data_IF_862277410544
#
_entry.id   IF_862277410544
#
_cell.length_a   1.000
_cell.length_b   1.000
_cell.length_c   1.000
_cell.angle_alpha   90.00
_cell.angle_beta   90.00
_cell.angle_gamma   90.00
#
_symmetry.space_group_name_H-M   'P 1'
#
loop_
_entity.id
_entity.type
_entity.pdbx_description
1 polymer ?
#
# COMPACT_ATOMS: atom_id res chain seq x y z
N UNK A 1 -13.41 -5.54 -8.74
CA UNK A 1 -14.26 -4.60 -8.05
C UNK A 1 -14.49 -5.09 -6.73
N UNK A 2 -14.85 -6.53 -6.66
CA UNK A 2 -15.30 -7.48 -5.59
C UNK A 2 -13.87 -7.18 -4.32
N UNK A 3 -13.15 -7.47 -5.27
CA UNK A 3 -11.84 -7.03 -3.70
C UNK A 3 -11.73 -5.61 -3.37
N UNK A 4 -11.91 -4.68 -4.25
CA UNK A 4 -11.90 -3.40 -3.96
C UNK A 4 -13.15 -2.70 -3.21
N UNK A 5 -14.19 -3.43 -3.07
CA UNK A 5 -15.48 -3.36 -2.23
C UNK A 5 -14.91 -4.04 -1.20
N UNK A 6 -14.15 -5.56 -0.77
CA UNK A 6 -13.98 -6.10 0.19
C UNK A 6 -12.98 -5.59 1.11
N UNK A 7 -12.00 -4.52 0.40
CA UNK A 7 -11.02 -4.20 1.10
C UNK A 7 -11.46 -2.57 1.61
N UNK A 8 -12.51 -2.01 1.07
CA UNK A 8 -13.57 -0.88 1.90
C UNK A 8 -13.69 -1.48 2.79
N UNK A 9 -14.69 -2.94 3.01
CA UNK A 9 -15.52 -3.11 4.35
C UNK A 9 -14.49 -3.09 5.21
N UNK A 10 -13.11 -3.81 5.00
CA UNK A 10 -12.24 -4.46 6.01
C UNK A 10 -11.84 -2.71 6.36
N UNK A 11 -11.31 -2.21 5.82
CA UNK A 11 -10.39 -0.81 5.96
C UNK A 11 -11.62 -0.03 6.78
N UNK A 12 -13.27 0.29 6.75
CA UNK A 12 -14.20 0.73 7.41
C UNK A 12 -14.69 0.22 8.44
N UNK A 13 -14.19 -1.44 8.87
CA UNK A 13 -13.76 -2.04 9.98
C UNK A 13 -12.70 -2.07 10.79
N UNK A 14 -11.73 -1.78 10.52
CA UNK A 14 -10.35 -1.30 11.34
C UNK A 14 -10.81 0.07 12.17
N UNK A 15 -11.13 1.05 11.05
CA UNK A 15 -11.35 2.30 11.62
C UNK A 15 -12.64 2.10 12.93
N UNK A 16 -13.22 1.80 12.66
CA UNK A 16 -14.49 1.71 13.34
C UNK A 16 -14.00 0.76 14.42
N UNK A 17 -13.35 -0.15 15.11
CA UNK A 17 -12.89 -0.79 15.64
C UNK A 17 -11.69 0.27 16.23
N UNK A 18 -11.06 0.82 16.02
CA UNK A 18 -10.05 1.54 16.11
C UNK A 18 -10.45 3.20 16.74
N UNK A 19 -11.76 3.67 16.86
CA UNK A 19 -11.82 4.51 16.92
C UNK A 19 -13.37 4.51 18.87
N UNK A 20 -12.98 3.19 18.79
CA UNK A 20 -13.60 2.52 20.20
C UNK A 20 -12.56 2.78 21.28
N UNK A 21 -11.19 2.46 21.23
CA UNK A 21 -9.84 2.34 21.55
C UNK A 21 -10.06 4.08 22.58
N UNK A 22 -9.76 3.43 23.77
CA UNK A 22 -9.83 5.18 24.45
C UNK A 22 -8.16 5.31 24.68
N UNK A 23 -7.34 4.47 25.08
CA UNK A 23 -6.05 4.57 24.94
C UNK A 23 -5.10 5.89 23.57
N UNK A 24 -4.79 6.42 24.56
CA UNK A 24 -4.09 7.93 23.86
C UNK A 24 -2.97 7.45 22.84
N UNK A 25 -2.22 6.61 23.31
CA UNK A 25 -1.07 6.41 22.73
C UNK A 25 -0.76 4.88 21.78
N UNK A 26 -0.81 4.26 20.58
CA UNK A 26 -0.34 3.54 20.04
C UNK A 26 0.83 3.10 19.43
N UNK A 27 2.14 2.43 19.47
CA UNK A 27 3.50 2.46 19.61
C UNK A 27 3.95 1.36 18.25
N UNK A 28 2.57 0.27 18.94
CA UNK A 28 3.23 -1.01 18.14
C UNK A 28 1.18 -1.52 18.58
N UNK A 29 1.86 -3.02 17.61
CA UNK A 29 0.74 -4.06 17.36
C UNK A 29 0.33 -4.62 18.92
N UNK A 30 1.15 -4.86 19.90
CA UNK A 30 1.04 -5.57 20.81
C UNK A 30 0.44 -4.18 22.20
N UNK A 31 0.55 -2.52 21.90
CA UNK A 31 -0.17 -2.29 22.11
C UNK A 31 -1.95 -2.05 21.83
N UNK A 32 -2.06 -2.02 20.27
CA UNK A 32 -3.73 -2.73 19.93
C UNK A 32 -4.36 -3.55 20.04
N UNK A 33 -3.18 -4.40 20.80
CA UNK A 33 -4.21 -5.61 21.38
C UNK A 33 -4.51 -5.81 22.25
N UNK A 34 -3.89 -4.94 23.59
CA UNK A 34 -4.32 -4.12 24.67
C UNK A 34 -5.09 -3.59 24.57
N UNK A 35 -5.19 -2.70 24.06
CA UNK A 35 -6.66 -1.18 23.85
C UNK A 35 -7.95 -2.12 22.98
N UNK A 36 -7.42 -3.22 22.39
CA UNK A 36 -8.42 -4.11 22.15
C UNK A 36 -9.27 -4.66 23.15
N UNK A 37 -8.88 -5.48 24.16
CA UNK A 37 -8.58 -6.59 24.46
C UNK A 37 -9.88 -6.03 26.25
N UNK A 38 -10.03 -5.19 26.66
CA UNK A 38 -11.22 -4.29 27.36
C UNK A 38 -12.57 -4.51 26.68
N UNK A 39 -12.72 -4.32 25.00
CA UNK A 39 -13.75 -3.31 24.58
C UNK A 39 -14.22 -5.20 24.10
N UNK A 40 -13.42 -6.40 23.89
CA UNK A 40 -13.82 -7.33 22.73
C UNK A 40 -13.27 -8.74 23.27
N UNK A 41 -12.54 -8.43 24.71
CA UNK A 41 -12.56 -10.04 25.36
C UNK A 41 -11.21 -10.15 25.29
N UNK A 42 -10.38 -11.14 25.66
CA UNK A 42 -8.85 -11.70 25.61
C UNK A 42 -8.79 -12.25 24.11
N UNK A 43 -9.94 -12.97 23.15
CA UNK A 43 -9.80 -13.43 21.82
C UNK A 43 -9.35 -12.23 20.68
N UNK A 44 -9.62 -11.20 21.29
CA UNK A 44 -9.86 -9.83 19.98
C UNK A 44 -7.88 -10.04 19.64
N UNK A 45 -7.06 -10.30 20.98
CA UNK A 45 -5.85 -10.52 20.98
C UNK A 45 -5.15 -11.32 20.12
N UNK A 46 -5.84 -12.28 19.69
CA UNK A 46 -5.43 -13.44 18.93
C UNK A 46 -6.24 -13.31 17.51
N UNK A 47 -7.05 -12.89 17.35
CA UNK A 47 -7.81 -12.55 15.76
C UNK A 47 -6.54 -11.21 15.30
N UNK A 48 -6.28 -10.45 16.45
CA UNK A 48 -5.61 -9.20 15.86
C UNK A 48 -4.31 -9.40 15.04
N UNK A 49 -3.71 -10.76 15.81
CA UNK A 49 -2.56 -10.89 15.64
C UNK A 49 -2.10 -11.72 14.77
N UNK A 50 -3.81 -13.13 14.01
CA UNK A 50 -3.30 -13.99 13.48
C UNK A 50 -3.48 -13.08 11.89
N UNK A 51 -4.54 -11.72 12.21
CA UNK A 51 -4.93 -10.87 10.90
C UNK A 51 -3.68 -10.10 10.65
N UNK A 52 -3.06 -10.08 11.43
CA UNK A 52 -1.68 -8.95 11.19
C UNK A 52 -0.78 -9.83 10.90
N UNK A 53 -0.24 -10.83 10.87
CA UNK A 53 0.17 -11.87 10.77
C UNK A 53 0.01 -12.18 9.30
N UNK A 54 -1.21 -13.20 8.79
CA UNK A 54 -1.65 -12.73 7.55
C UNK A 54 -1.35 -11.74 6.31
N UNK A 55 -1.29 -10.23 6.74
CA UNK A 55 -0.99 -9.61 6.33
C UNK A 55 0.01 -9.53 5.86
N UNK A 56 1.14 -9.28 6.64
CA UNK A 56 2.36 -9.50 6.73
C UNK A 56 2.74 -10.47 5.69
N UNK A 57 2.68 -11.81 5.65
CA UNK A 57 2.69 -12.83 5.21
C UNK A 57 2.21 -12.43 3.24
N UNK A 58 1.00 -11.85 3.47
CA UNK A 58 0.66 -11.01 1.78
C UNK A 58 1.59 -10.32 1.00
N UNK A 59 2.26 -9.40 1.92
CA UNK A 59 3.04 -8.23 1.15
C UNK A 59 4.34 -8.66 1.23
N UNK A 60 4.65 -9.36 2.23
CA UNK A 60 6.16 -10.28 1.95
C UNK A 60 6.22 -11.09 0.49
N UNK A 61 5.02 -11.47 -0.15
CA UNK A 61 5.15 -12.00 -1.08
C UNK A 61 4.85 -11.22 -2.59
N UNK A 62 4.01 -10.52 -1.78
CA UNK A 62 3.44 -9.39 -3.52
C UNK A 62 4.28 -8.44 -3.34
N UNK A 63 5.02 -7.88 -2.79
CA UNK A 63 5.89 -6.51 -2.87
C UNK A 63 7.02 -6.85 -3.78
N UNK A 64 8.05 -7.81 -3.28
CA UNK A 64 9.22 -8.51 -3.69
C UNK A 64 8.32 -8.70 -5.75
N UNK A 65 7.19 -9.42 -5.60
CA UNK A 65 6.90 -10.17 -6.86
C UNK A 65 6.47 -8.36 -8.42
N UNK A 66 6.05 -7.79 -7.58
CA UNK A 66 5.87 -6.36 -7.87
C UNK A 66 6.91 -5.53 -8.42
N UNK A 67 7.70 -5.30 -7.24
CA UNK A 67 9.49 -4.97 -7.79
C UNK A 67 10.35 -5.47 -8.86
N UNK A 68 10.17 -7.15 -8.69
CA UNK A 68 10.89 -7.80 -9.79
C UNK A 68 9.99 -8.23 -10.99
N UNK A 69 8.84 -7.63 -11.10
CA UNK A 69 8.35 -7.50 -12.44
C UNK A 69 8.55 -6.00 -13.64
N UNK A 70 8.74 -4.98 -12.43
CA UNK A 70 8.98 -3.46 -12.74
C UNK A 70 10.39 -3.87 -13.17
N UNK A 71 11.44 -4.43 -12.69
CA UNK A 71 12.23 -4.28 -12.89
C UNK A 71 12.88 -5.24 -13.97
N UNK A 72 12.31 -6.24 -14.34
CA UNK A 72 12.13 -6.90 -15.82
C UNK A 72 12.02 -5.80 -16.78
N UNK A 73 10.43 -5.03 -16.65
CA UNK A 73 10.17 -4.51 -17.30
C UNK A 73 10.78 -3.13 -17.85
N UNK A 74 11.80 -2.86 -16.90
CA UNK A 74 12.99 -1.38 -17.31
C UNK A 74 14.04 -2.02 -17.93
N UNK A 75 14.17 -3.11 -17.52
CA UNK A 75 15.58 -3.80 -18.06
C UNK A 75 15.18 -4.50 -19.12
N UNK A 76 14.91 -4.89 -19.83
CA UNK A 76 13.85 -5.83 -20.93
C UNK A 76 14.10 -7.33 -20.61
N UNK A 77 14.23 -8.13 -19.60
CA UNK A 77 14.78 -9.19 -19.34
C UNK A 77 13.33 -10.42 -19.66
N UNK A 78 13.48 -11.42 -20.10
CA UNK A 78 12.74 -12.06 -20.60
C UNK A 78 11.62 -13.03 -19.80
N UNK A 79 10.62 -13.44 -20.41
CA UNK A 79 9.41 -13.74 -19.96
C UNK A 79 9.27 -14.89 -18.27
N UNK A 80 10.56 -15.30 -17.59
CA UNK A 80 11.49 -16.27 -17.35
C UNK A 80 11.16 -15.92 -15.94
N UNK A 81 10.07 -16.36 -15.13
CA UNK A 81 9.81 -15.94 -13.23
C UNK A 81 10.75 -16.88 -12.81
N UNK A 82 11.35 -17.90 -13.38
CA UNK A 82 12.20 -18.70 -12.54
C UNK A 82 13.64 -18.35 -13.00
N UNK A 83 13.77 -17.29 -13.94
CA UNK A 83 15.10 -16.85 -14.41
C UNK A 83 16.00 -16.14 -12.86
N UNK A 84 17.48 -16.58 -12.69
CA UNK A 84 17.98 -16.17 -11.73
C UNK A 84 17.64 -14.72 -11.47
N UNK A 85 17.98 -13.84 -12.14
CA UNK A 85 18.02 -12.26 -12.15
C UNK A 85 16.34 -12.09 -11.25
N UNK A 86 15.37 -12.35 -11.75
CA UNK A 86 14.09 -12.02 -11.45
C UNK A 86 13.65 -12.40 -9.63
N UNK A 87 14.16 -13.83 -9.64
CA UNK A 87 14.63 -14.19 -7.97
C UNK A 87 15.31 -13.55 -6.94
N UNK A 88 17.02 -13.18 -7.99
CA UNK A 88 17.82 -12.20 -7.28
C UNK A 88 16.64 -10.48 -6.79
N UNK A 89 16.29 -9.82 -7.58
CA UNK A 89 15.56 -9.10 -6.85
C UNK A 89 14.63 -9.67 -5.96
N UNK A 90 13.52 -10.38 -6.12
CA UNK A 90 12.55 -10.66 -5.01
C UNK A 90 13.79 -11.04 -3.52
N UNK A 91 14.82 -11.65 -3.65
CA UNK A 91 15.29 -11.99 -2.44
C UNK A 91 16.51 -10.90 -1.83
N UNK A 92 16.75 -9.89 -2.98
CA UNK A 92 16.99 -8.51 -2.22
C UNK A 92 15.82 -8.11 -1.23
N UNK A 93 14.76 -7.74 -2.32
CA UNK A 93 13.50 -6.72 -1.30
C UNK A 93 13.15 -7.53 -0.31
N UNK A 94 13.45 -9.01 -0.11
CA UNK A 94 13.01 -9.73 1.22
C UNK A 94 14.12 -9.23 2.24
N UNK A 95 15.81 -9.58 2.06
CA UNK A 95 16.75 -9.07 2.88
C UNK A 95 16.46 -8.09 3.27
N UNK A 96 16.13 -6.79 2.40
CA UNK A 96 16.36 -5.77 3.09
C UNK A 96 15.03 -5.45 3.98
N UNK A 97 14.23 -6.36 3.83
CA UNK A 97 12.71 -5.80 4.52
C UNK A 97 13.08 -6.94 5.81
N UNK A 98 14.05 -7.90 6.02
CA UNK A 98 14.05 -8.42 7.31
C UNK A 98 15.31 -7.36 7.82
N UNK A 99 16.29 -7.33 7.48
CA UNK A 99 17.37 -6.08 7.60
C UNK A 99 16.70 -4.94 8.37
N UNK A 100 16.05 -4.10 7.58
CA UNK A 100 15.35 -3.20 7.85
C UNK A 100 14.80 -3.15 9.41
N UNK A 101 13.81 -4.42 9.54
CA UNK A 101 13.30 -5.08 10.75
C UNK A 101 14.01 -5.36 12.23
N UNK A 102 15.18 -5.87 11.06
CA UNK A 102 16.11 -6.03 12.90
C UNK A 102 16.97 -4.89 13.46
N UNK A 103 16.78 -3.52 12.95
CA UNK A 103 17.39 -2.46 13.82
C UNK A 103 16.83 -1.61 14.34
N UNK A 104 15.85 -1.96 14.97
CA UNK A 104 14.85 -2.22 16.19
C UNK A 104 14.19 -1.09 16.14
N UNK A 105 14.01 -0.32 14.61
CA UNK A 105 12.98 1.24 14.23
C UNK A 105 11.61 0.52 14.52
N UNK A 106 10.85 1.92 15.37
CA UNK A 106 9.25 1.62 15.44
C UNK A 106 8.41 0.76 14.14
N UNK A 107 8.16 -0.16 13.81
CA UNK A 107 7.23 -0.11 12.85
C UNK A 107 6.20 0.76 12.18
N UNK A 108 5.44 1.48 12.84
CA UNK A 108 4.76 2.56 12.84
C UNK A 108 4.99 3.93 11.87
N UNK A 109 6.32 3.80 12.30
CA UNK A 109 7.13 4.98 11.34
C UNK A 109 7.59 4.66 10.36
N UNK A 110 7.63 3.61 9.72
CA UNK A 110 8.24 3.07 8.82
C UNK A 110 6.82 2.80 7.88
N UNK A 111 6.11 2.43 8.12
CA UNK A 111 4.41 2.17 7.89
C UNK A 111 4.39 3.54 7.24
N UNK A 112 4.39 4.92 8.40
CA UNK A 112 3.90 6.26 7.91
C UNK A 112 4.33 6.66 7.02
N UNK A 113 6.14 6.36 6.97
CA UNK A 113 7.03 7.04 5.78
C UNK A 113 6.50 5.95 4.32
N UNK A 114 6.04 4.86 4.50
CA UNK A 114 5.47 4.38 3.13
C UNK A 114 4.56 4.85 2.59
N UNK A 115 3.25 5.31 4.00
CA UNK A 115 2.01 5.98 3.52
C UNK A 115 2.75 7.35 2.89
N UNK A 116 3.56 7.78 3.39
CA UNK A 116 3.65 9.25 2.47
C UNK A 116 4.37 9.25 0.64
N UNK A 117 5.19 8.46 1.33
CA UNK A 117 5.79 7.76 -0.27
C UNK A 117 5.03 7.40 -1.24
N UNK A 118 3.73 6.56 -0.55
CA UNK A 118 2.56 6.36 -1.69
C UNK A 118 1.60 7.78 -2.00
N UNK A 119 1.51 8.32 -0.98
CA UNK A 119 1.08 9.67 -1.50
C UNK A 119 1.27 10.32 -2.39
N UNK A 120 2.63 10.22 -2.73
CA UNK A 120 3.52 11.46 -3.56
C UNK A 120 3.61 10.40 -5.13
N UNK A 121 4.01 9.13 -4.62
CA UNK A 121 3.69 8.49 -5.83
C UNK A 121 2.20 8.14 -7.02
N UNK A 122 1.41 8.27 -6.05
CA UNK A 122 0.13 8.20 -6.89
C UNK A 122 -0.19 9.26 -7.35
N UNK A 123 -0.11 10.56 -7.59
CA UNK A 123 -0.22 11.54 -8.62
C UNK A 123 0.50 11.10 -9.79
N UNK A 124 1.70 10.51 -10.04
CA UNK A 124 2.48 10.64 -10.94
C UNK A 124 2.04 9.31 -11.91
N UNK A 125 1.71 7.91 -11.25
CA UNK A 125 1.42 6.64 -11.57
C UNK A 125 0.02 7.29 -12.30
N UNK A 126 -0.78 7.95 -11.80
CA UNK A 126 -2.64 8.39 -11.98
C UNK A 126 -2.27 9.20 -13.54
N UNK A 127 -1.80 10.49 -13.42
CA UNK A 127 -0.83 11.16 -14.13
C UNK A 127 -0.76 10.14 -15.67
N UNK A 128 0.02 9.26 -15.47
CA UNK A 128 1.26 8.46 -16.55
C UNK A 128 -0.13 7.57 -17.35
N UNK A 129 -1.13 7.04 -16.48
CA UNK A 129 -1.91 5.61 -16.48
C UNK A 129 -2.92 6.90 -17.59
N UNK A 130 -3.87 8.30 -16.98
CA UNK A 130 -4.43 9.01 -17.78
C UNK A 130 -4.02 9.35 -19.37
N UNK A 131 -3.00 9.73 -19.11
CA UNK A 131 -1.79 9.87 -20.35
C UNK A 131 -2.00 8.50 -21.42
N UNK A 132 -1.15 7.54 -21.43
CA UNK A 132 -1.29 5.90 -21.83
C UNK A 132 -2.70 5.80 -22.46
N UNK A 133 -3.68 5.69 -21.55
CA UNK A 133 -5.08 5.54 -21.59
C UNK A 133 -5.39 6.42 -22.65
N UNK A 134 -4.85 7.62 -23.15
CA UNK A 134 -5.46 8.24 -24.07
C UNK A 134 -4.28 8.45 -25.17
N UNK A 135 -3.24 7.29 -25.10
CA UNK A 135 -3.00 7.45 -26.50
C UNK A 135 -2.96 6.16 -27.14
N UNK A 136 -3.70 6.44 -28.46
CA UNK A 136 -4.84 5.60 -29.57
C UNK A 136 -3.13 4.94 -30.11
N UNK A 137 -1.73 5.01 -30.13
CA UNK A 137 -0.92 4.31 -30.81
C UNK A 137 -0.13 2.81 -29.64
N UNK A 138 -0.92 3.10 -28.36
CA UNK A 138 -0.47 2.08 -27.37
C UNK A 138 -2.13 1.62 -27.38
N UNK A 139 -3.48 1.64 -27.40
CA UNK A 139 -4.64 1.06 -26.93
C UNK A 139 -5.38 0.83 -28.27
N UNK A 140 -5.13 1.45 -29.33
CA UNK A 140 -5.83 1.60 -30.44
C UNK A 140 -7.17 2.07 -30.67
N UNK A 141 -8.45 1.06 -30.33
CA UNK A 141 -9.82 1.26 -30.30
C UNK A 141 -10.25 1.05 -28.42
N UNK A 142 -9.36 0.85 -27.94
CA UNK A 142 -9.77 1.14 -26.10
C UNK A 142 -8.76 2.11 -25.43
N UNK A 143 -9.32 3.33 -26.53
CA UNK A 143 -8.42 4.78 -25.67
C UNK A 143 -9.86 4.89 -24.67
N UNK A 144 -9.67 6.06 -23.88
CA UNK A 144 -10.49 6.27 -22.44
C UNK A 144 -11.83 7.36 -23.44
N UNK A 145 -13.19 6.94 -23.57
CA UNK A 145 -14.19 7.57 -23.85
C UNK A 145 -13.68 9.05 -22.96
N UNK A 146 -15.13 10.39 -23.37
CA UNK A 146 -14.94 11.61 -22.82
C UNK A 146 -15.61 11.24 -21.49
N UNK A 147 -16.15 10.35 -20.65
CA UNK A 147 -16.72 10.15 -20.02
C UNK A 147 -15.63 9.85 -19.22
N UNK A 148 -14.97 8.48 -19.15
CA UNK A 148 -13.98 7.78 -18.37
C UNK A 148 -12.75 8.85 -18.04
N UNK A 149 -12.39 9.97 -19.25
CA UNK A 149 -11.68 10.91 -19.13
C UNK A 149 -11.82 11.88 -17.44
N UNK A 150 -13.08 12.22 -17.72
CA UNK A 150 -13.50 13.61 -16.46
C UNK A 150 -13.49 12.21 -15.29
N UNK A 151 -14.03 10.98 -15.17
CA UNK A 151 -13.69 10.68 -14.04
C UNK A 151 -11.97 10.08 -13.74
N UNK A 152 -11.24 9.86 -15.01
CA UNK A 152 -9.61 9.56 -15.00
C UNK A 152 -9.32 11.17 -13.64
N UNK A 153 -9.90 11.90 -14.74
CA UNK A 153 -9.43 13.58 -14.00
C UNK A 153 -9.66 13.77 -12.67
N UNK A 154 -11.01 13.44 -12.14
CA UNK A 154 -11.65 13.62 -10.80
C UNK A 154 -10.70 12.67 -10.05
N UNK A 155 -10.03 11.69 -10.10
CA UNK A 155 -9.13 10.51 -9.53
C UNK A 155 -8.00 11.23 -9.66
N UNK A 156 -7.27 11.90 -10.38
CA UNK A 156 -6.16 12.60 -11.04
C UNK A 156 -6.25 13.84 -9.71
N UNK A 157 -6.99 15.01 -9.67
CA UNK A 157 -7.43 15.65 -9.20
C UNK A 157 -7.28 15.22 -7.60
N UNK A 158 -7.91 14.13 -7.23
CA UNK A 158 -8.39 13.61 -5.47
C UNK A 158 -6.86 12.73 -5.39
N UNK A 159 -5.79 12.05 -5.78
CA UNK A 159 -4.70 11.57 -6.16
C UNK A 159 -3.80 12.92 -5.82
N UNK A 160 -3.41 14.02 -6.43
CA UNK A 160 -2.99 15.15 -5.97
C UNK A 160 -3.20 15.75 -4.70
N UNK A 161 -4.45 15.64 -4.13
CA UNK A 161 -5.02 16.49 -3.18
C UNK A 161 -4.51 15.25 -1.87
N UNK A 162 -4.35 14.02 -1.39
CA UNK A 162 -3.73 13.51 -0.87
C UNK A 162 -2.56 13.33 -1.32
N UNK A 163 -1.89 13.41 -2.22
CA UNK A 163 -0.38 13.51 -2.01
C UNK A 163 0.58 14.76 -1.62
N UNK A 164 -0.59 15.92 -1.78
CA UNK A 164 0.10 17.10 -0.64
C UNK A 164 -0.72 17.09 0.34
N UNK A 165 -1.64 16.76 1.04
CA UNK A 165 -1.80 16.22 2.57
C UNK A 165 -1.04 15.50 2.89
N UNK A 166 -0.62 14.08 2.50
CA UNK A 166 0.60 13.56 2.72
C UNK A 166 2.02 14.00 3.26
N UNK A 167 2.16 15.24 2.12
CA UNK A 167 3.50 15.75 2.66
C UNK A 167 3.69 16.94 3.38
N UNK A 168 2.47 17.70 3.40
CA UNK A 168 2.09 18.53 4.72
C UNK A 168 2.02 18.33 5.69
N UNK A 169 1.34 16.96 6.07
CA UNK A 169 1.51 15.74 7.10
C UNK A 169 2.56 15.91 7.42
N UNK A 170 3.55 15.71 7.08
CA UNK A 170 5.32 15.60 7.42
C UNK A 170 5.53 16.49 7.77
N UNK A 171 5.56 17.15 7.17
CA UNK A 171 6.26 19.27 7.41
C UNK A 171 5.46 19.65 8.31
N UNK A 172 4.34 18.92 9.22
CA UNK A 172 4.11 19.78 10.12
C UNK A 172 3.16 21.22 10.03
N UNK A 173 3.01 21.17 8.45
CA UNK A 173 1.73 22.28 8.19
C UNK A 173 0.67 22.39 8.36
N UNK A 174 0.22 21.49 8.81
CA UNK A 174 -1.26 20.74 9.33
C UNK A 174 -1.06 19.29 9.95
#
# INVERSE_FOLDING_TARGET
>A
VISILLGGIVSMAIIISAAAIQTTEIHNASDLAKGLEPLFGTFSKYFLALGLFAAGITSAITAPLAAAYVARGCLGWGNDLKATKFRLVWVVVLLLGVGFSSFGVKPIEIIKFAQVANGILLPVVAGFLLWIMNRQSVLGKYVNSSLQNVLGFLILAFTIFLGLKGILKVFNLI
#
